data_IF_998367307428
#
_entry.id   IF_998367307428
#
_cell.length_a   1.000
_cell.length_b   1.000
_cell.length_c   1.000
_cell.angle_alpha   90.00
_cell.angle_beta   90.00
_cell.angle_gamma   90.00
#
_symmetry.space_group_name_H-M   'P 1'
#
loop_
_entity.id
_entity.type
_entity.pdbx_description
1 polymer ?
#
# COMPACT_ATOMS: atom_id res chain seq x y z
N UNK A 1 -3.51 15.75 -12.30
CA UNK A 1 -3.70 14.59 -12.83
C UNK A 1 -3.46 13.38 -11.42
N UNK A 2 -4.28 12.74 -10.76
CA UNK A 2 -3.76 11.78 -9.51
C UNK A 2 -3.47 10.74 -10.06
N UNK A 3 -2.07 10.72 -10.27
CA UNK A 3 -1.60 9.01 -10.36
C UNK A 3 -2.47 7.89 -9.57
N UNK A 4 -3.19 7.15 -9.89
CA UNK A 4 -3.48 6.19 -9.20
C UNK A 4 -2.46 5.58 -7.80
N UNK A 5 -1.31 5.91 -7.21
CA UNK A 5 -0.95 5.17 -6.88
C UNK A 5 -0.62 5.60 -5.42
N UNK A 6 -1.20 6.71 -5.01
CA UNK A 6 -1.19 6.99 -3.45
C UNK A 6 -2.61 6.03 -3.00
N UNK A 7 -4.14 6.21 -3.69
CA UNK A 7 -5.84 5.89 -2.84
C UNK A 7 -5.47 4.23 -2.12
N UNK A 8 -4.60 3.59 -3.10
CA UNK A 8 -4.69 1.72 -2.71
C UNK A 8 -3.64 1.95 -2.10
N UNK A 9 -2.34 2.61 -2.36
CA UNK A 9 -1.41 2.32 -1.11
C UNK A 9 -1.17 3.12 0.39
N UNK A 10 -2.22 3.92 0.65
CA UNK A 10 -2.71 4.20 1.45
C UNK A 10 -2.35 3.13 2.72
N UNK A 11 -3.18 1.55 2.63
CA UNK A 11 -2.92 0.38 3.12
C UNK A 11 -1.71 0.34 3.23
N UNK A 12 -0.76 0.04 2.15
CA UNK A 12 0.64 -0.45 2.30
C UNK A 12 1.71 0.30 2.70
N UNK A 13 1.33 1.84 2.81
CA UNK A 13 2.18 2.34 3.25
C UNK A 13 2.23 2.25 5.33
N UNK A 14 0.74 2.51 5.73
CA UNK A 14 0.47 1.90 7.08
C UNK A 14 0.99 0.31 7.47
N UNK A 15 0.82 -0.66 6.87
CA UNK A 15 0.67 -1.68 6.67
C UNK A 15 2.06 -2.32 6.85
N UNK A 16 3.00 -1.68 6.27
CA UNK A 16 4.46 -2.45 6.39
C UNK A 16 5.35 -1.31 7.11
N UNK A 17 4.87 -0.58 8.33
CA UNK A 17 5.51 0.44 9.06
C UNK A 17 6.60 -0.24 10.05
N UNK A 18 6.05 -1.56 9.95
CA UNK A 18 6.52 -2.36 11.08
C UNK A 18 7.64 -3.86 10.11
N UNK A 19 7.86 -3.77 9.31
CA UNK A 19 8.42 -4.30 8.32
C UNK A 19 9.41 -4.02 7.31
N UNK A 20 10.53 -4.65 7.22
CA UNK A 20 11.87 -4.33 6.06
C UNK A 20 11.40 -5.17 5.05
N UNK A 21 11.77 -4.26 4.01
CA UNK A 21 11.54 -5.50 2.34
C UNK A 21 12.59 -5.94 2.42
N UNK A 22 13.70 -6.52 3.50
CA UNK A 22 14.74 -7.22 3.18
C UNK A 22 14.00 -8.83 4.04
N UNK A 23 15.35 -9.87 3.64
CA UNK A 23 14.95 -11.38 4.48
C UNK A 23 15.48 -10.71 5.47
N UNK A 24 14.73 -10.70 6.61
CA UNK A 24 15.43 -10.39 8.08
C UNK A 24 14.75 -10.71 9.15
N UNK A 25 15.26 -11.45 10.38
CA UNK A 25 14.50 -12.06 11.19
C UNK A 25 13.68 -10.98 11.99
N UNK A 26 13.85 -10.15 12.21
CA UNK A 26 12.73 -8.54 12.51
C UNK A 26 11.55 -8.58 11.86
N UNK A 27 11.41 -9.47 11.04
CA UNK A 27 10.17 -9.47 10.46
C UNK A 27 9.50 -10.64 11.08
N UNK A 28 10.00 -11.55 11.54
CA UNK A 28 9.37 -13.26 11.79
C UNK A 28 8.26 -12.59 12.90
N UNK A 29 7.09 -13.04 13.34
CA UNK A 29 5.98 -12.64 14.18
C UNK A 29 6.32 -14.17 15.00
N UNK A 30 6.88 -14.76 14.73
CA UNK A 30 7.29 -16.08 15.34
C UNK A 30 5.73 -17.09 15.87
N UNK A 31 4.72 -17.23 15.14
CA UNK A 31 3.74 -17.91 14.39
C UNK A 31 3.98 -19.70 14.14
N UNK A 32 3.74 -20.17 15.25
CA UNK A 32 3.98 -21.86 14.81
C UNK A 32 3.52 -22.11 13.86
N UNK A 33 2.96 -21.60 12.68
CA UNK A 33 1.76 -21.66 11.75
C UNK A 33 2.45 -21.85 10.51
N UNK A 34 3.72 -21.54 10.35
CA UNK A 34 4.12 -20.95 8.85
C UNK A 34 5.84 -21.09 8.86
N UNK A 35 6.37 -22.70 9.21
CA UNK A 35 7.49 -22.66 8.63
C UNK A 35 8.09 -22.58 8.01
N UNK A 36 7.24 -22.34 6.46
CA UNK A 36 7.97 -22.15 5.11
C UNK A 36 7.70 -20.99 4.89
N UNK A 37 7.39 -20.22 5.55
CA UNK A 37 7.05 -18.62 5.10
C UNK A 37 8.37 -17.82 5.26
N UNK A 38 9.11 -17.16 4.06
CA UNK A 38 10.04 -15.91 4.01
C UNK A 38 10.28 -15.20 5.16
N UNK A 39 10.74 -14.75 5.66
CA UNK A 39 10.47 -13.30 6.89
C UNK A 39 10.85 -12.54 6.08
N UNK A 40 10.16 -12.08 4.92
CA UNK A 40 10.31 -10.84 4.11
C UNK A 40 9.34 -10.10 3.99
N UNK A 41 9.25 -8.95 4.66
CA UNK A 41 7.86 -7.96 4.84
C UNK A 41 7.53 -8.28 5.80
N UNK A 42 5.82 -8.00 5.35
CA UNK A 42 4.64 -8.65 6.00
C UNK A 42 4.05 -10.19 5.81
N UNK A 43 5.51 -11.26 4.91
CA UNK A 43 4.94 -12.55 4.69
C UNK A 43 4.02 -12.97 5.42
N UNK A 44 5.26 -13.47 6.80
CA UNK A 44 4.68 -13.81 8.29
C UNK A 44 3.28 -13.14 9.06
N UNK A 45 3.16 -11.72 8.54
CA UNK A 45 2.16 -11.36 9.30
C UNK A 45 0.70 -11.49 8.13
N UNK A 46 1.10 -12.41 7.09
CA UNK A 46 -0.30 -12.61 5.95
C UNK A 46 -0.70 -11.14 5.79
N UNK A 47 -2.35 -10.93 5.70
CA UNK A 47 -2.78 -9.82 5.63
C UNK A 47 -3.46 -8.80 6.78
N UNK A 48 -2.78 -9.34 8.32
CA UNK A 48 -2.92 -8.88 8.90
C UNK A 48 -3.03 -7.70 8.77
N UNK A 49 -2.17 -6.50 8.25
CA UNK A 49 -1.53 -5.63 8.00
C UNK A 49 -2.49 -4.71 7.06
N UNK A 50 -2.76 -4.99 6.15
CA UNK A 50 -3.31 -5.00 4.92
C UNK A 50 -4.76 -4.41 5.22
N UNK A 51 -5.46 -5.35 5.83
CA UNK A 51 -7.48 -4.92 6.52
C UNK A 51 -7.72 -3.67 7.39
N UNK A 52 -7.65 -2.96 6.60
CA UNK A 52 -8.74 -1.80 7.07
C UNK A 52 -9.84 -2.34 8.09
N UNK A 53 -9.96 -1.57 9.33
CA UNK A 53 -11.08 -2.48 9.86
C UNK A 53 -10.53 -3.34 10.60
N UNK A 54 -9.13 -3.86 10.92
CA UNK A 54 -8.88 -5.26 11.95
C UNK A 54 -7.78 -4.28 12.68
N UNK A 55 -8.04 -5.09 14.18
CA UNK A 55 -7.06 -5.20 14.91
C UNK A 55 -6.36 -6.36 15.07
N UNK A 56 -4.93 -6.19 15.73
CA UNK A 56 -4.00 -7.31 15.61
C UNK A 56 -2.76 -7.05 16.34
N UNK A 57 -2.10 -8.39 17.01
CA UNK A 57 -1.30 -8.22 17.66
C UNK A 57 0.25 -8.83 17.22
N UNK A 58 0.90 -7.75 17.10
CA UNK A 58 2.72 -7.45 17.11
C UNK A 58 3.40 -7.90 18.26
N UNK A 59 3.51 -9.22 18.14
CA UNK A 59 4.44 -9.56 19.36
C UNK A 59 6.16 -9.25 19.33
N UNK A 60 6.23 -8.54 18.40
CA UNK A 60 7.81 -7.82 18.18
C UNK A 60 7.87 -6.28 19.06
N UNK A 61 6.82 -5.63 18.85
CA UNK A 61 6.15 -4.43 19.67
C UNK A 61 6.54 -4.36 21.22
N UNK A 62 7.10 -3.71 22.11
CA UNK A 62 6.90 -3.15 22.96
C UNK A 62 5.06 -3.36 23.40
N UNK A 63 4.86 -3.59 25.23
CA UNK A 63 3.35 -3.82 25.66
C UNK A 63 2.31 -2.94 25.37
N UNK A 64 3.59 -1.46 25.58
CA UNK A 64 2.40 -0.57 24.90
C UNK A 64 1.54 -0.12 23.71
N UNK A 65 2.59 -1.13 22.81
CA UNK A 65 2.60 -0.92 21.17
C UNK A 65 1.92 -2.19 20.51
N UNK A 66 2.07 -3.43 21.39
CA UNK A 66 1.70 -4.68 20.30
C UNK A 66 0.46 -4.60 20.38
N UNK A 67 -0.49 -3.75 20.34
CA UNK A 67 -2.11 -4.17 20.23
C UNK A 67 -1.89 -2.85 18.99
N UNK A 68 -2.13 -3.01 17.64
CA UNK A 68 -2.62 -2.67 16.52
C UNK A 68 -3.59 -2.49 16.22
N UNK A 69 -3.86 -1.57 15.87
CA UNK A 69 -4.98 -0.54 15.07
C UNK A 69 -4.99 -0.10 13.65
N UNK A 70 -5.40 -1.01 12.46
CA UNK A 70 -5.34 -0.95 11.22
C UNK A 70 -6.01 0.57 10.74
N UNK A 71 -7.05 1.33 11.58
CA UNK A 71 -7.85 2.40 11.24
C UNK A 71 -7.39 3.71 11.59
N UNK A 72 -6.74 3.47 12.52
CA UNK A 72 -6.10 4.58 13.57
C UNK A 72 -4.98 4.91 12.44
N UNK A 73 -3.37 3.57 12.20
CA UNK A 73 -2.57 3.95 11.48
C UNK A 73 -2.84 3.88 9.82
N UNK A 74 -4.20 3.58 8.82
CA UNK A 74 -5.00 3.98 7.63
C UNK A 74 -5.04 5.41 7.99
N UNK A 75 -5.48 5.87 8.78
CA UNK A 75 -6.16 7.69 8.89
C UNK A 75 -4.32 8.46 9.07
N UNK A 76 -3.84 8.01 10.10
CA UNK A 76 -3.02 8.77 10.02
C UNK A 76 -1.78 8.92 8.77
N UNK A 77 -1.33 7.18 8.00
CA UNK A 77 -0.93 7.42 6.63
C UNK A 77 -1.63 8.21 5.82
N UNK A 78 -3.26 8.67 5.51
CA UNK A 78 -3.97 9.48 4.47
C UNK A 78 -3.81 11.10 5.15
N UNK A 79 -3.71 11.19 6.55
CA UNK A 79 -3.43 12.79 6.81
C UNK A 79 -2.05 13.13 6.24
N UNK A 80 -0.50 11.66 6.48
CA UNK A 80 0.48 12.91 5.91
C UNK A 80 0.38 12.67 4.34
N UNK A 81 0.23 11.63 3.69
CA UNK A 81 0.14 11.96 2.00
C UNK A 81 -0.69 13.08 1.47
N UNK A 82 -1.88 12.85 2.06
CA UNK A 82 -2.81 14.38 1.83
C UNK A 82 -2.09 15.67 2.04
N UNK A 83 -1.59 16.17 2.96
CA UNK A 83 -0.79 16.95 3.20
C UNK A 83 0.25 17.54 2.37
N UNK A 84 1.11 16.43 2.18
CA UNK A 84 2.03 16.17 1.34
C UNK A 84 1.62 16.63 0.29
N UNK A 85 0.57 15.99 -0.22
CA UNK A 85 0.04 16.15 -2.41
C UNK A 85 -0.60 17.69 -2.03
N UNK A 86 -1.28 18.03 -0.79
CA UNK A 86 -1.67 19.41 -1.17
C UNK A 86 -0.72 20.83 -1.22
N UNK A 87 0.07 20.45 0.17
CA UNK A 87 1.15 21.32 -0.42
C UNK A 87 1.85 21.48 -2.22
N UNK A 88 2.35 19.89 -2.02
CA UNK A 88 2.73 19.93 -3.54
C UNK A 88 1.79 20.62 -4.87
N UNK A 89 0.61 20.47 -4.66
CA UNK A 89 -0.21 21.16 -5.87
C UNK A 89 -0.14 22.49 -5.14
N UNK A 90 -0.66 23.00 -4.10
CA UNK A 90 -0.72 24.40 -4.29
C UNK A 90 0.80 24.51 -2.89
N UNK A 91 1.48 25.32 -3.13
CA UNK A 91 2.51 25.53 -1.72
C UNK A 91 2.58 26.12 -1.16
N UNK A 92 1.35 27.17 -1.18
CA UNK A 92 1.03 28.63 -0.30
C UNK A 92 -0.20 28.34 0.38
N UNK A 93 -0.37 27.01 0.45
CA UNK A 93 -1.80 26.46 1.36
C UNK A 93 -1.27 26.82 2.75
N UNK A 94 -2.27 27.30 3.31
CA UNK A 94 -2.16 27.84 4.91
C UNK A 94 -2.56 26.64 5.57
N UNK A 95 -1.72 25.95 6.77
CA UNK A 95 -1.87 24.86 8.04
C UNK A 95 -3.74 24.95 8.42
N UNK A 96 -4.10 26.20 8.41
CA UNK A 96 -5.44 26.52 8.67
C UNK A 96 -6.39 25.60 7.74
N UNK A 97 -6.14 26.24 5.98
CA UNK A 97 -7.00 25.51 5.04
C UNK A 97 -6.60 23.95 5.08
N UNK A 98 -5.44 23.64 5.23
CA UNK A 98 -4.65 22.16 4.95
C UNK A 98 -6.09 21.52 6.44
N UNK A 99 -5.83 22.02 7.32
CA UNK A 99 -6.46 21.51 8.39
C UNK A 99 -8.36 21.22 8.51
N UNK A 100 -8.43 22.34 8.23
CA UNK A 100 -10.16 22.62 7.46
C UNK A 100 -10.39 21.67 6.25
N UNK A 101 -10.12 21.74 5.60
CA UNK A 101 -9.94 20.25 4.27
C UNK A 101 -9.83 18.68 4.53
N UNK A 102 -8.52 18.87 5.35
CA UNK A 102 -8.08 17.62 6.18
C UNK A 102 -9.61 16.87 6.79
N UNK A 103 -10.14 17.69 7.82
CA UNK A 103 -10.97 17.05 8.57
C UNK A 103 -12.51 16.85 7.94
N UNK A 104 -12.73 17.49 6.96
CA UNK A 104 -13.63 17.10 5.86
C UNK A 104 -13.48 15.52 5.33
N UNK A 105 -12.48 16.07 4.79
CA UNK A 105 -11.81 14.07 4.39
C UNK A 105 -11.90 13.17 5.20
N UNK A 106 -11.16 13.23 6.55
CA UNK A 106 -11.02 12.61 7.77
C UNK A 106 -12.36 12.28 8.07
N UNK A 107 -13.38 12.90 8.20
CA UNK A 107 -14.96 12.20 8.19
C UNK A 107 -15.33 11.46 7.30
N UNK A 108 -15.47 11.79 5.85
CA UNK A 108 -15.60 10.91 4.74
C UNK A 108 -14.70 9.47 4.68
N UNK A 109 -13.65 9.50 5.04
CA UNK A 109 -12.57 8.41 5.51
C UNK A 109 -13.65 7.43 6.00
N UNK A 110 -13.54 8.20 7.61
CA UNK A 110 -14.09 7.28 8.74
C UNK A 110 -15.25 6.67 8.41
N UNK A 111 -16.60 7.29 7.70
CA UNK A 111 -17.19 6.66 7.47
C UNK A 111 -17.46 6.09 6.42
N UNK A 112 -16.91 5.63 5.48
CA UNK A 112 -16.27 4.83 4.62
C UNK A 112 -16.17 3.65 4.90
N UNK A 113 -15.15 3.37 6.07
CA UNK A 113 -14.53 2.61 6.98
C UNK A 113 -15.36 1.72 7.64
N UNK A 114 -16.38 2.66 8.29
CA UNK A 114 -17.36 1.97 9.04
C UNK A 114 -18.73 1.67 8.59
N UNK A 115 -18.65 1.33 7.18
CA UNK A 115 -19.61 1.06 6.11
C UNK A 115 -19.80 -0.75 6.09
N UNK A 116 -20.44 -1.14 7.08
CA UNK A 116 -21.35 -2.56 7.39
C UNK A 116 -21.95 -2.99 5.60
N UNK A 117 -21.66 -4.32 5.45
CA UNK A 117 -22.18 -4.45 4.99
C UNK A 117 -23.67 -4.92 5.32
N UNK A 118 -24.97 -4.88 4.88
CA UNK A 118 -25.94 -6.01 5.02
C UNK A 118 -26.29 -7.42 5.48
N UNK A 119 -25.03 -8.11 4.68
CA UNK A 119 -24.83 -9.39 4.72
C UNK A 119 -23.78 -10.00 6.06
N UNK A 120 -23.37 -8.94 6.89
CA UNK A 120 -22.70 -9.58 7.97
C UNK A 120 -21.31 -9.87 7.64
N UNK A 121 -20.27 -10.16 8.61
CA UNK A 121 -19.10 -9.87 8.51
C UNK A 121 -17.89 -11.03 7.82
N UNK A 122 -19.29 -11.60 6.88
CA UNK A 122 -18.16 -12.37 5.53
C UNK A 122 -17.16 -11.60 4.81
N UNK A 123 -15.85 -11.86 5.50
CA UNK A 123 -14.53 -10.78 4.88
C UNK A 123 -14.70 -10.24 4.17
N UNK A 124 -15.48 -10.46 3.29
CA UNK A 124 -15.33 -10.02 1.47
C UNK A 124 -16.18 -8.39 1.14
N UNK A 125 -17.57 -9.07 2.21
CA UNK A 125 -18.53 -7.90 2.42
C UNK A 125 -18.33 -6.81 2.28
N UNK A 126 -17.64 -6.19 3.55
CA UNK A 126 -16.89 -5.14 4.10
C UNK A 126 -16.24 -4.61 3.48
N UNK A 127 -15.43 -5.33 2.71
CA UNK A 127 -14.00 -4.45 1.82
C UNK A 127 -14.84 -3.73 0.12
N UNK A 128 -16.20 -4.60 -0.07
CA UNK A 128 -16.75 -3.90 -1.29
C UNK A 128 -16.83 -2.89 -0.79
N UNK A 129 -18.22 -3.28 0.09
CA UNK A 129 -18.83 -2.02 0.32
C UNK A 129 -17.81 -0.85 1.02
N UNK A 130 -17.02 -0.66 1.70
CA UNK A 130 -15.50 0.37 1.85
C UNK A 130 -14.91 1.09 0.51
N UNK A 131 -14.61 -0.03 -0.49
CA UNK A 131 -14.50 0.36 -1.77
C UNK A 131 -15.44 1.06 -2.56
N UNK A 132 -16.58 0.90 -2.48
CA UNK A 132 -17.91 1.40 -2.88
C UNK A 132 -18.07 2.95 -2.45
N UNK A 133 -17.81 3.30 -0.95
CA UNK A 133 -17.94 4.46 -0.61
C UNK A 133 -16.41 5.68 -0.39
N UNK A 134 -15.45 4.89 -0.84
CA UNK A 134 -14.32 5.08 -1.71
C UNK A 134 -14.44 6.19 -3.09
N UNK A 135 -15.22 5.34 -3.90
CA UNK A 135 -15.51 5.52 -4.64
C UNK A 135 -16.66 7.14 -4.71
N UNK A 136 -17.29 6.81 -3.91
CA UNK A 136 -18.34 7.31 -3.29
C UNK A 136 -17.59 9.26 -3.52
N UNK A 137 -16.58 9.08 -2.70
CA UNK A 137 -15.56 10.26 -2.05
C UNK A 137 -14.67 11.18 -3.34
N UNK A 138 -14.47 10.32 -4.08
CA UNK A 138 -13.65 10.41 -5.01
C UNK A 138 -13.83 9.82 -6.60
N UNK A 139 -15.00 10.61 -7.38
CA UNK A 139 -15.78 9.79 -8.51
C UNK A 139 -14.83 10.00 -9.40
N UNK A 140 -13.88 10.44 -9.40
CA UNK A 140 -12.78 10.84 -10.81
C UNK A 140 -11.90 9.63 -10.71
N UNK A 141 -11.74 9.04 -9.59
CA UNK A 141 -10.51 7.79 -9.51
C UNK A 141 -11.16 6.44 -10.51
N UNK A 142 -10.70 6.13 -11.72
CA UNK A 142 -10.83 5.28 -12.45
C UNK A 142 -10.76 3.67 -11.75
N UNK A 143 -11.40 2.70 -12.39
CA UNK A 143 -10.85 1.39 -11.52
C UNK A 143 -9.82 0.96 -11.73
N UNK A 144 -9.24 0.07 -11.03
CA UNK A 144 -7.80 -0.36 -10.58
C UNK A 144 -7.79 -1.54 -10.96
N UNK A 145 -7.12 -1.56 -12.43
CA UNK A 145 -6.82 -2.63 -12.91
C UNK A 145 -4.93 -2.74 -13.24
N UNK A 146 -4.92 -3.98 -11.90
CA UNK A 146 -3.78 -4.68 -11.33
C UNK A 146 -2.34 -4.34 -12.04
N UNK A 147 -2.57 -5.04 -13.78
CA UNK A 147 -1.50 -5.20 -14.53
C UNK A 147 -1.87 -4.46 -15.84
N UNK A 148 -2.21 -3.19 -15.83
CA UNK A 148 -2.62 -2.36 -16.41
C UNK A 148 -0.78 -2.10 -16.78
N UNK A 149 0.08 -1.21 -16.29
CA UNK A 149 0.94 -0.92 -16.44
C UNK A 149 1.88 -2.11 -17.17
N UNK A 150 1.81 -2.51 -16.24
CA UNK A 150 2.63 -4.25 -16.94
C UNK A 150 2.20 -4.53 -18.75
N UNK A 151 0.92 -4.82 -19.29
CA UNK A 151 0.66 -4.96 -20.20
C UNK A 151 0.24 -3.67 -21.43
N UNK A 152 0.87 -2.55 -20.85
CA UNK A 152 0.78 -1.41 -21.31
C UNK A 152 1.97 -1.44 -22.09
N UNK A 153 2.64 -1.38 -20.99
CA UNK A 153 4.81 -1.81 -21.26
C UNK A 153 5.34 -2.99 -22.04
N UNK A 154 4.62 -3.90 -21.84
CA UNK A 154 5.53 -5.63 -21.51
C UNK A 154 3.91 -6.24 -22.90
N UNK A 155 4.32 -6.93 -23.27
CA UNK A 155 3.80 -8.22 -24.00
C UNK A 155 4.17 -9.49 -23.91
N UNK A 156 3.51 -10.42 -23.35
CA UNK A 156 3.43 -11.63 -23.25
C UNK A 156 3.52 -12.59 -24.67
N UNK A 157 4.85 -13.39 -24.73
CA UNK A 157 4.56 -14.31 -25.81
C UNK A 157 3.96 -15.72 -25.21
N UNK A 158 2.89 -16.17 -26.02
CA UNK A 158 1.63 -17.18 -25.37
C UNK A 158 1.77 -18.36 -26.48
N UNK A 159 3.45 -17.88 -27.38
CA UNK A 159 3.32 -18.90 -28.73
C UNK A 159 4.56 -20.47 -27.69
N UNK A 160 4.10 -21.33 -28.07
CA UNK A 160 4.86 -22.61 -27.55
C UNK A 160 5.01 -22.97 -26.28
N UNK A 161 4.95 -24.41 -25.85
CA UNK A 161 4.90 -25.17 -24.76
C UNK A 161 6.00 -24.72 -23.58
N UNK A 162 6.08 -23.31 -23.70
CA UNK A 162 7.65 -22.95 -23.14
C UNK A 162 7.27 -22.87 -21.13
N UNK A 163 7.74 -23.75 -20.51
CA UNK A 163 7.54 -24.04 -19.31
C UNK A 163 7.85 -22.34 -18.48
N UNK A 164 8.46 -21.29 -19.21
CA UNK A 164 8.81 -19.84 -18.59
C UNK A 164 7.66 -18.94 -19.44
N UNK A 165 7.02 -17.84 -18.95
CA UNK A 165 6.67 -16.79 -19.28
C UNK A 165 7.65 -16.19 -20.20
N UNK A 166 7.65 -16.05 -21.35
CA UNK A 166 8.82 -14.95 -22.17
C UNK A 166 8.30 -13.43 -22.23
N UNK A 167 8.45 -12.53 -21.94
CA UNK A 167 8.18 -11.10 -21.97
C UNK A 167 9.18 -10.31 -23.27
N UNK A 168 8.80 -9.54 -23.76
CA UNK A 168 9.08 -8.39 -24.70
C UNK A 168 8.51 -6.56 -24.10
N UNK A 169 9.42 -6.15 -23.97
CA UNK A 169 9.36 -4.83 -24.39
C UNK A 169 8.48 -4.25 -25.56
N UNK A 170 7.60 -3.26 -25.19
CA UNK A 170 6.63 -2.34 -26.75
C UNK A 170 7.62 -1.61 -26.57
N UNK A 171 7.19 -0.86 -28.08
CA UNK A 171 8.19 0.20 -28.45
C UNK A 171 8.24 1.24 -27.34
N UNK A 172 7.05 1.53 -26.61
CA UNK A 172 7.00 2.47 -25.74
C UNK A 172 7.51 1.95 -23.81
N UNK A 173 8.63 0.75 -23.96
CA UNK A 173 9.07 0.32 -22.56
C UNK A 173 9.61 1.01 -21.88
N UNK A 174 10.78 1.87 -22.52
CA UNK A 174 11.70 2.72 -21.97
C UNK A 174 10.74 3.56 -21.55
N UNK A 175 9.52 4.23 -22.32
CA UNK A 175 9.08 5.60 -21.32
C UNK A 175 7.89 5.22 -20.52
N UNK A 176 7.70 3.85 -20.72
CA UNK A 176 6.02 3.54 -19.87
C UNK A 176 6.19 3.84 -18.40
N UNK A 177 5.14 4.17 -17.93
CA UNK A 177 5.09 4.52 -16.62
C UNK A 177 5.63 2.83 -15.42
N UNK A 178 5.49 1.87 -16.36
CA UNK A 178 6.08 0.35 -15.51
C UNK A 178 7.51 0.45 -15.27
N UNK A 179 8.13 0.92 -16.92
CA UNK A 179 9.54 0.98 -16.70
C UNK A 179 10.12 2.09 -15.59
N UNK A 180 9.72 3.51 -15.53
CA UNK A 180 10.15 4.51 -14.80
C UNK A 180 9.65 4.09 -13.39
N UNK A 181 8.44 3.05 -13.02
CA UNK A 181 8.61 2.68 -11.85
C UNK A 181 9.66 1.33 -10.94
N UNK A 182 9.86 0.63 -12.44
CA UNK A 182 11.36 -0.54 -11.72
C UNK A 182 12.84 0.77 -11.18
N UNK A 183 12.92 1.52 -12.59
CA UNK A 183 13.95 2.33 -12.54
C UNK A 183 13.80 3.27 -10.54
N UNK A 184 12.83 4.15 -10.45
CA UNK A 184 12.81 4.68 -9.14
C UNK A 184 12.78 3.31 -8.12
N UNK A 185 12.21 2.44 -8.15
CA UNK A 185 12.62 1.03 -7.10
C UNK A 185 13.94 1.00 -7.21
N UNK A 186 14.50 0.75 -7.54
CA UNK A 186 15.89 0.64 -7.57
C UNK A 186 16.83 1.72 -7.01
N UNK A 187 16.64 2.79 -7.25
CA UNK A 187 17.20 3.89 -7.20
C UNK A 187 17.02 4.38 -5.74
N UNK A 188 15.81 4.13 -5.20
CA UNK A 188 15.26 4.15 -3.58
C UNK A 188 15.66 2.74 -2.99
N UNK A 189 15.94 1.82 -3.44
CA UNK A 189 16.85 0.67 -3.01
C UNK A 189 17.57 0.41 -2.52
N UNK A 190 18.82 1.52 -3.81
CA UNK A 190 19.95 1.97 -3.59
C UNK A 190 20.52 2.84 -2.81
N UNK A 191 20.05 3.77 -2.79
CA UNK A 191 19.95 4.80 -1.06
C UNK A 191 19.56 4.01 0.05
N UNK A 192 18.51 3.67 0.06
CA UNK A 192 18.11 2.87 1.20
C UNK A 192 19.33 2.08 1.74
N UNK A 193 20.03 1.24 1.05
CA UNK A 193 21.26 -0.31 1.03
C UNK A 193 22.44 0.84 1.63
N UNK A 194 22.58 2.12 1.00
CA UNK A 194 23.38 2.96 1.46
C UNK A 194 23.56 3.27 2.68
N UNK A 195 22.16 3.69 3.05
CA UNK A 195 21.92 4.32 4.51
C UNK A 195 22.18 3.03 5.77
N UNK A 196 21.99 1.80 4.94
CA UNK A 196 21.85 0.67 5.88
C UNK A 196 23.19 0.07 6.05
N UNK A 197 24.26 0.21 5.43
CA UNK A 197 25.43 -0.04 4.89
C UNK A 197 26.47 -0.71 6.33
N UNK A 198 26.45 0.79 7.17
CA UNK A 198 27.08 0.02 8.52
C UNK A 198 26.24 -0.65 9.75
N UNK A 199 25.17 -1.26 9.00
CA UNK A 199 24.32 -2.27 9.86
C UNK A 199 24.51 -3.95 9.15
N UNK A 200 24.84 -3.80 7.71
CA UNK A 200 24.79 -5.07 7.06
C UNK A 200 26.29 -5.12 6.37
N UNK A 201 26.84 -4.44 5.82
CA UNK A 201 28.39 -4.15 6.22
C UNK A 201 29.44 -4.49 6.44
#
# INVERSE_FOLDING_TARGET
MITFWQAQRLPSLSAHQNFCGLLDHFNSLSSVAWTFTPNIGHADAGHNPDLVCHQWTDGRLIESNKNIDNNTRFIDAAAQIYARFLRFVDPRVSDVNLGASWAILKGQLTAAMNTRSFLGPLFNSSQKARIIAYRGICIDIPDYEKDLWRHTAVKKDTGELDLFDRYWGKDNFWDSPWYKLQRAAKEHHDVSMNILADLYG
#
